data_IF_371861276202
#
_entry.id   IF_371861276202
#
_cell.length_a   1.000
_cell.length_b   1.000
_cell.length_c   1.000
_cell.angle_alpha   90.00
_cell.angle_beta   90.00
_cell.angle_gamma   90.00
#
_symmetry.space_group_name_H-M   'P 1'
#
loop_
_entity.id
_entity.type
_entity.pdbx_description
1 polymer ?
#
# COMPACT_ATOMS: atom_id res chain seq x y z
N UNK A 1 20.47 4.57 2.58
CA UNK A 1 18.81 4.52 2.96
C UNK A 1 18.49 5.61 2.29
N UNK A 2 16.97 5.01 1.65
CA UNK A 2 16.18 6.21 0.85
C UNK A 2 16.10 7.36 2.14
N UNK A 3 15.56 8.14 1.90
CA UNK A 3 14.20 8.85 2.82
C UNK A 3 13.40 8.30 2.76
N UNK A 4 12.44 8.22 4.22
CA UNK A 4 11.67 7.86 4.70
C UNK A 4 10.28 8.64 3.89
N UNK A 5 10.27 9.74 3.14
CA UNK A 5 9.41 10.31 2.54
C UNK A 5 9.65 9.80 1.45
N UNK A 6 10.37 9.32 0.52
CA UNK A 6 10.55 8.52 -1.02
C UNK A 6 9.45 7.31 -0.83
N UNK A 7 10.16 6.68 0.55
CA UNK A 7 9.17 5.03 0.95
C UNK A 7 7.41 5.72 0.65
N UNK A 8 7.36 6.41 1.45
CA UNK A 8 5.52 6.69 1.94
C UNK A 8 5.09 7.18 0.31
N UNK A 9 5.93 8.12 -0.35
CA UNK A 9 5.74 8.36 -1.84
C UNK A 9 5.66 7.27 -2.73
N UNK A 10 6.34 6.53 -2.81
CA UNK A 10 6.41 5.25 -3.74
C UNK A 10 5.17 4.13 -2.72
N UNK A 11 4.45 4.22 -1.64
CA UNK A 11 2.89 3.75 -1.39
C UNK A 11 2.18 4.23 -2.12
N UNK A 12 1.85 6.11 -1.83
CA UNK A 12 1.08 6.38 -2.69
C UNK A 12 0.81 6.60 -3.90
N UNK A 13 1.81 6.08 -4.57
CA UNK A 13 2.06 6.26 -6.15
C UNK A 13 1.22 4.35 -6.70
N UNK A 14 1.80 4.17 -5.73
CA UNK A 14 1.05 2.43 -6.05
C UNK A 14 -0.27 2.34 -6.11
N UNK A 15 -1.11 3.14 -4.22
CA UNK A 15 -2.13 2.94 -4.58
C UNK A 15 -3.15 3.94 -5.57
N UNK A 16 -2.44 5.03 -6.27
CA UNK A 16 -3.13 5.25 -6.84
C UNK A 16 -2.87 4.73 -8.41
N UNK A 17 -1.96 4.17 -8.83
CA UNK A 17 -2.08 3.08 -9.92
C UNK A 17 -3.22 2.10 -9.54
N UNK A 18 -3.71 1.30 -8.57
CA UNK A 18 -4.26 0.70 -8.02
C UNK A 18 -5.50 1.27 -8.06
N UNK A 19 -6.06 2.11 -8.08
CA UNK A 19 -7.24 3.10 -8.23
C UNK A 19 -7.88 3.28 -9.41
N UNK A 20 -6.94 3.35 -10.01
CA UNK A 20 -6.81 3.70 -11.54
C UNK A 20 -8.08 2.45 -12.31
N UNK A 21 -7.76 1.31 -11.20
CA UNK A 21 -8.32 -0.10 -12.13
C UNK A 21 -9.78 -0.39 -11.09
N UNK A 22 -9.52 0.01 -10.13
CA UNK A 22 -10.76 -0.67 -8.99
C UNK A 22 -11.92 0.76 -9.44
N UNK A 23 -11.71 1.34 -9.81
CA UNK A 23 -13.12 2.33 -10.46
C UNK A 23 -13.74 1.80 -11.23
N UNK A 24 -12.98 0.36 -11.81
CA UNK A 24 -13.60 0.38 -13.35
C UNK A 24 -14.60 -1.26 -12.67
N UNK A 25 -14.73 -1.56 -12.07
CA UNK A 25 -15.83 -2.25 -11.26
C UNK A 25 -15.09 -3.49 -10.95
N UNK A 26 -15.66 -4.62 -10.16
CA UNK A 26 -15.20 -5.58 -9.38
C UNK A 26 -15.48 -6.72 -10.72
N UNK A 27 -16.32 -6.76 -11.53
CA UNK A 27 -16.37 -7.35 -12.36
C UNK A 27 -15.63 -7.77 -13.79
N UNK A 28 -14.72 -6.06 -13.66
CA UNK A 28 -14.21 -6.32 -14.97
C UNK A 28 -12.53 -6.67 -13.87
N UNK A 29 -12.01 -6.55 -12.29
CA UNK A 29 -11.26 -6.94 -11.96
C UNK A 29 -11.35 -8.41 -11.96
N UNK A 30 -12.37 -9.49 -12.06
CA UNK A 30 -12.73 -10.70 -11.78
C UNK A 30 -12.48 -11.51 -13.39
N UNK A 31 -12.55 -10.71 -14.38
CA UNK A 31 -12.14 -11.17 -15.90
C UNK A 31 -11.36 -11.16 -16.76
N UNK A 32 -10.49 -10.19 -15.56
CA UNK A 32 -8.96 -9.54 -16.84
C UNK A 32 -7.85 -9.90 -15.24
N UNK A 33 -6.97 -10.95 -16.16
CA UNK A 33 -6.11 -11.52 -15.37
C UNK A 33 -5.06 -10.20 -15.10
N UNK A 34 -5.02 -9.47 -16.13
CA UNK A 34 -3.87 -8.19 -16.16
C UNK A 34 -3.79 -7.49 -15.32
N UNK A 35 -5.37 -7.06 -14.91
CA UNK A 35 -6.20 -6.26 -14.22
C UNK A 35 -5.41 -7.08 -12.67
N UNK A 36 -5.50 -8.22 -12.21
CA UNK A 36 -5.55 -9.14 -11.25
C UNK A 36 -4.16 -8.89 -10.92
N UNK A 37 -3.22 -8.96 -11.89
CA UNK A 37 -1.64 -9.12 -11.53
C UNK A 37 -1.23 -7.86 -11.06
N UNK A 38 -2.08 -6.88 -12.11
CA UNK A 38 -1.29 -5.21 -11.53
C UNK A 38 -1.68 -4.61 -10.47
N UNK A 39 -2.97 -4.78 -9.93
CA UNK A 39 -3.62 -5.10 -8.38
C UNK A 39 -2.40 -5.61 -7.31
N UNK A 40 -2.30 -7.21 -7.62
CA UNK A 40 -0.92 -7.49 -6.96
C UNK A 40 0.16 -7.48 -6.74
N UNK A 41 0.57 -6.64 -7.74
CA UNK A 41 1.79 -6.52 -8.06
C UNK A 41 1.86 -5.08 -6.96
N UNK A 42 1.18 -4.12 -7.49
CA UNK A 42 1.55 -2.76 -6.49
C UNK A 42 0.64 -3.42 -5.03
N UNK A 43 0.17 -4.07 -4.52
CA UNK A 43 0.05 -4.36 -3.59
C UNK A 43 1.41 -4.95 -2.74
N UNK A 44 2.30 -5.68 -3.39
CA UNK A 44 3.81 -6.07 -2.83
C UNK A 44 4.55 -4.95 -2.99
N UNK A 45 4.25 -3.87 -3.22
CA UNK A 45 5.23 -2.78 -3.96
C UNK A 45 4.87 -1.97 -2.50
N UNK A 46 3.48 -1.50 -2.28
CA UNK A 46 2.95 -1.19 -0.96
C UNK A 46 3.81 -1.41 0.30
N UNK A 47 3.53 -3.15 0.53
CA UNK A 47 4.32 -3.98 1.65
C UNK A 47 5.74 -3.68 1.71
N UNK A 48 6.54 -3.44 0.45
CA UNK A 48 8.15 -3.40 0.33
C UNK A 48 8.08 -2.03 0.63
N UNK A 49 7.57 -1.55 0.18
CA UNK A 49 8.09 0.34 0.97
C UNK A 49 8.13 0.50 2.09
N UNK A 50 6.49 -0.30 2.98
CA UNK A 50 6.35 -0.27 4.52
C UNK A 50 7.40 -0.50 5.30
N UNK A 51 8.21 -1.96 4.50
CA UNK A 51 8.87 -3.17 5.11
C UNK A 51 10.18 -2.07 5.10
N UNK A 52 10.80 -1.51 4.08
CA UNK A 52 11.86 -0.23 4.06
C UNK A 52 11.97 0.50 5.09
N UNK A 53 10.74 1.38 5.44
CA UNK A 53 10.79 2.27 7.07
C UNK A 53 11.49 1.82 8.11
N UNK A 54 11.18 0.46 8.60
CA UNK A 54 11.73 -0.05 9.15
C UNK A 54 10.95 -0.08 10.72
N UNK A 55 11.62 -0.54 11.73
CA UNK A 55 10.81 -0.38 13.28
C UNK A 55 10.64 0.96 13.85
N UNK A 56 11.82 1.35 13.39
CA UNK A 56 11.82 2.74 14.64
C UNK A 56 10.70 3.73 13.92
N UNK A 57 10.75 3.72 12.69
CA UNK A 57 9.26 4.22 11.97
C UNK A 57 8.23 4.04 12.41
N UNK A 58 8.11 2.72 12.44
CA UNK A 58 6.74 2.26 12.41
C UNK A 58 6.20 2.15 14.10
N UNK A 59 7.15 2.42 15.35
CA UNK A 59 7.55 2.69 16.36
C UNK A 59 6.60 4.32 16.48
N UNK A 60 7.13 4.70 16.14
CA UNK A 60 7.25 6.31 15.74
C UNK A 60 5.55 7.07 15.48
N UNK A 61 5.28 6.32 14.24
CA UNK A 61 3.98 6.16 13.77
C UNK A 61 3.02 5.27 14.08
N UNK A 62 2.44 4.78 14.91
CA UNK A 62 1.46 3.68 15.31
C UNK A 62 0.50 3.84 14.77
N UNK A 63 -0.01 4.80 13.83
CA UNK A 63 -1.52 5.30 13.69
C UNK A 63 -1.92 4.20 11.96
N UNK A 64 -0.84 4.10 11.41
CA UNK A 64 -0.82 3.52 9.92
C UNK A 64 -0.33 1.94 10.72
N UNK A 65 -1.76 1.04 10.18
CA UNK A 65 -1.00 -0.56 10.70
C UNK A 65 -0.29 -1.34 9.77
N UNK A 66 1.57 -0.73 9.84
CA UNK A 66 2.24 -1.31 9.39
C UNK A 66 2.55 -2.58 9.11
N UNK A 67 2.50 -3.43 10.10
CA UNK A 67 2.51 -5.17 10.52
C UNK A 67 1.67 -5.63 9.42
N UNK A 68 0.51 -5.27 9.38
CA UNK A 68 -0.57 -5.72 8.45
C UNK A 68 -0.35 -5.35 6.90
N UNK A 69 0.23 -4.20 6.75
CA UNK A 69 0.39 -3.78 5.30
C UNK A 69 1.81 -4.94 4.81
N UNK A 70 2.63 -5.01 5.55
CA UNK A 70 4.05 -5.79 5.58
C UNK A 70 3.70 -7.43 5.53
N UNK A 71 2.28 -7.96 6.26
CA UNK A 71 2.25 -9.41 6.55
C UNK A 71 1.43 -9.61 5.16
N UNK A 72 0.89 -8.73 4.80
CA UNK A 72 -0.18 -8.56 3.36
C UNK A 72 1.21 -8.92 2.48
N UNK A 73 2.21 -8.22 1.92
CA UNK A 73 3.25 -8.41 1.37
C UNK A 73 3.73 -9.73 1.50
N UNK A 74 3.85 -10.70 2.53
CA UNK A 74 4.11 -12.00 2.47
C UNK A 74 3.01 -12.59 2.20
N UNK A 75 2.21 -12.64 2.70
CA UNK A 75 0.78 -13.98 2.31
C UNK A 75 0.71 -13.60 0.64
N UNK A 76 0.94 -12.27 -0.36
CA UNK A 76 1.11 -12.17 -1.94
C UNK A 76 2.26 -13.39 -2.32
N UNK A 77 3.48 -12.92 -1.21
CA UNK A 77 4.34 -13.59 -2.38
C UNK A 77 4.87 -15.11 -2.47
N UNK A 78 4.38 -15.63 -0.74
CA UNK A 78 4.53 -17.06 -0.31
C UNK A 78 3.06 -17.72 -0.81
N UNK A 79 1.80 -17.14 -0.90
CA UNK A 79 0.61 -17.80 -0.88
C UNK A 79 -0.02 -17.89 -2.48
N UNK A 80 1.00 -17.36 -3.39
CA UNK A 80 0.53 -16.83 -4.34
C UNK A 80 -0.21 -18.00 -5.04
N UNK A 81 0.01 -18.85 -4.82
CA UNK A 81 -0.94 -20.26 -5.06
C UNK A 81 -2.57 -20.62 -3.93
N UNK A 82 -3.33 -20.02 -4.55
CA UNK A 82 -4.45 -19.76 -3.57
C UNK A 82 -4.88 -17.95 -3.21
N UNK A 83 -4.61 -17.45 -3.42
CA UNK A 83 -4.93 -15.72 -3.17
C UNK A 83 -5.96 -15.91 -3.16
N UNK A 84 -7.03 -15.69 -2.29
CA UNK A 84 -8.55 -15.28 -1.94
C UNK A 84 -8.49 -13.73 -3.17
N UNK A 85 -9.08 -13.36 -4.41
CA UNK A 85 -9.44 -12.81 -5.13
C UNK A 85 -10.81 -11.72 -4.58
N UNK A 86 -11.15 -12.31 -4.09
CA UNK A 86 -12.30 -11.07 -3.16
C UNK A 86 -11.76 -10.52 -2.29
N UNK A 87 -10.63 -10.87 -1.05
CA UNK A 87 -10.20 -10.65 -0.61
C UNK A 87 -9.13 -9.49 -0.76
N UNK A 88 -8.34 -9.53 -1.80
CA UNK A 88 -7.35 -8.63 -2.55
C UNK A 88 -8.73 -7.42 -2.81
N UNK A 89 -9.76 -7.35 -3.65
CA UNK A 89 -10.57 -6.72 -4.09
C UNK A 89 -11.27 -5.37 -3.13
N UNK A 90 -11.14 -6.25 -1.88
CA UNK A 90 -11.95 -5.95 -0.60
C UNK A 90 -11.04 -4.69 -0.06
N UNK A 91 -9.48 -5.44 -0.02
CA UNK A 91 -8.55 -4.46 0.23
C UNK A 91 -8.33 -3.14 -0.19
N UNK A 92 -8.09 -3.44 -2.20
CA UNK A 92 -7.71 -2.76 -2.77
C UNK A 92 -9.45 -1.45 -2.93
N UNK A 93 -10.41 -1.80 -2.45
CA UNK A 93 -11.60 -1.04 -2.42
C UNK A 93 -11.95 0.06 -1.24
N UNK A 94 -11.86 -0.99 0.05
CA UNK A 94 -12.14 -0.13 1.23
C UNK A 94 -10.75 -0.07 1.97
N UNK A 95 -9.87 -0.67 2.06
CA UNK A 95 -8.67 -0.25 2.99
C UNK A 95 -7.83 0.45 2.65
N UNK A 96 -7.11 0.48 0.79
CA UNK A 96 -6.24 1.51 0.04
C UNK A 96 -6.53 2.91 0.56
N UNK A 97 -7.89 3.01 0.36
CA UNK A 97 -8.75 4.55 0.45
C UNK A 97 -8.29 5.24 1.89
N UNK A 98 -8.45 4.59 2.86
CA UNK A 98 -8.38 4.88 4.27
C UNK A 98 -6.57 5.29 4.54
N UNK A 99 -5.95 4.15 3.98
CA UNK A 99 -4.28 4.12 4.09
C UNK A 99 -3.57 5.37 3.28
N UNK A 100 -4.30 5.97 2.20
CA UNK A 100 -3.97 6.65 1.33
C UNK A 100 -3.80 8.08 1.94
N UNK A 101 -5.10 8.37 2.63
CA UNK A 101 -4.78 9.24 3.72
C UNK A 101 -4.11 9.58 5.37
N UNK A 102 -3.91 8.42 5.19
CA UNK A 102 -3.11 8.37 6.76
C UNK A 102 -1.74 8.71 6.28
N UNK A 103 -1.40 7.83 4.94
CA UNK A 103 -0.03 8.71 4.41
C UNK A 103 -0.11 9.78 3.70
N UNK A 104 -0.69 10.19 3.28
CA UNK A 104 -0.88 11.77 2.89
C UNK A 104 -0.72 12.76 4.34
N UNK A 105 -1.37 12.54 4.94
CA UNK A 105 -1.06 13.18 6.69
C UNK A 105 -0.02 13.39 6.87
N UNK A 106 0.51 11.97 7.20
CA UNK A 106 1.80 11.84 7.55
C UNK A 106 2.97 12.09 6.64
N UNK A 107 3.35 11.85 5.01
CA UNK A 107 3.91 12.71 4.30
C UNK A 107 4.10 14.22 4.59
N UNK A 108 2.92 15.07 5.09
CA UNK A 108 2.78 16.38 5.06
C UNK A 108 3.27 16.61 6.21
N UNK A 109 3.57 15.96 7.55
CA UNK A 109 3.83 15.98 9.04
C UNK A 109 5.05 16.37 8.90
N UNK A 110 6.18 15.21 8.11
CA UNK A 110 7.33 14.91 7.72
C UNK A 110 7.62 16.28 7.00
N UNK A 111 7.30 16.77 5.97
CA UNK A 111 7.05 17.84 5.36
C UNK A 111 7.61 19.47 6.20
N UNK A 112 6.67 19.38 7.07
CA UNK A 112 6.55 20.85 7.74
C UNK A 112 7.90 20.50 8.90
N UNK A 113 7.94 19.24 9.34
CA UNK A 113 8.99 19.03 10.52
C UNK A 113 10.37 19.45 9.69
N UNK A 114 10.68 19.24 8.23
CA UNK A 114 12.00 19.17 7.70
C UNK A 114 12.22 21.19 7.53
N UNK A 115 10.61 22.02 7.60
CA UNK A 115 11.36 23.29 7.31
C UNK A 115 11.39 23.89 8.72
N UNK A 116 10.78 23.47 9.84
CA UNK A 116 11.50 23.67 11.20
C UNK A 116 12.65 24.08 11.67
N UNK A 117 13.68 23.28 11.21
CA UNK A 117 15.27 22.91 11.46
C UNK A 117 15.97 24.29 10.72
#
# INVERSE_FOLDING_TARGET
MRDPKEHLRDILDAIAKIERYVVRGQAAFERDELVQVWILYHLQVIGEAAAQLGRDFHATYPVVPWAQIVAMRNMLVHEYFGVDLEEIWQTAKRDLPALRQEIEELLKKLEEQSYGE
#
